data_IF_814634719402
#
_entry.id   IF_814634719402
#
_cell.length_a   1.000
_cell.length_b   1.000
_cell.length_c   1.000
_cell.angle_alpha   90.00
_cell.angle_beta   90.00
_cell.angle_gamma   90.00
#
_symmetry.space_group_name_H-M   'P 1'
#
loop_
_entity.id
_entity.type
_entity.pdbx_description
1 polymer ?
#
# COMPACT_ATOMS: atom_id res chain seq x y z
N UNK A 1 -4.84 4.68 11.57
CA UNK A 1 -4.30 3.99 10.34
C UNK A 1 -5.06 3.02 9.61
N UNK A 2 -5.25 2.08 10.11
CA UNK A 2 -6.36 0.61 9.34
C UNK A 2 -7.36 1.20 9.33
N UNK A 3 -8.51 1.87 9.95
CA UNK A 3 -9.91 2.07 9.60
C UNK A 3 -9.58 3.12 8.28
N UNK A 4 -8.92 3.83 8.36
CA UNK A 4 -8.64 4.99 7.40
C UNK A 4 -8.06 3.85 5.79
N UNK A 5 -7.38 2.97 5.61
CA UNK A 5 -7.07 2.27 4.69
C UNK A 5 -8.39 1.86 4.26
N UNK A 6 -9.13 1.03 5.51
CA UNK A 6 -10.11 0.23 4.99
C UNK A 6 -11.23 0.61 4.31
N UNK A 7 -11.32 2.05 5.20
CA UNK A 7 -12.74 2.98 4.53
C UNK A 7 -12.32 3.91 2.72
N UNK A 8 -10.89 4.04 2.70
CA UNK A 8 -10.74 4.45 1.28
C UNK A 8 -11.41 2.75 0.53
N UNK A 9 -10.65 1.59 0.74
CA UNK A 9 -10.99 0.26 0.02
C UNK A 9 -12.38 0.52 -0.37
N UNK A 10 -13.44 0.47 0.87
CA UNK A 10 -14.31 0.02 0.47
C UNK A 10 -15.42 1.58 -0.13
N UNK A 11 -14.77 2.77 -0.23
CA UNK A 11 -15.23 3.99 -0.80
C UNK A 11 -15.01 3.72 -2.49
N UNK A 12 -13.85 2.61 -2.94
CA UNK A 12 -13.35 3.11 -4.25
C UNK A 12 -14.15 0.98 -4.45
N UNK A 13 -14.52 0.38 -3.90
CA UNK A 13 -15.27 -0.64 -4.42
C UNK A 13 -15.02 -2.19 -3.93
N UNK A 14 -13.86 -1.94 -2.65
CA UNK A 14 -13.40 -3.37 -2.46
C UNK A 14 -12.19 -3.83 -3.22
N UNK A 15 -11.86 -4.89 -3.27
CA UNK A 15 -10.98 -5.69 -3.89
C UNK A 15 -9.76 -5.99 -3.22
N UNK A 16 -9.74 -5.32 -1.87
CA UNK A 16 -7.95 -5.19 -1.59
C UNK A 16 -8.62 -5.64 0.10
N UNK A 17 -7.39 -6.47 0.54
CA UNK A 17 -7.44 -7.14 1.94
C UNK A 17 -6.63 -6.37 2.80
N UNK A 18 -6.58 -6.02 4.01
CA UNK A 18 -5.94 -5.22 4.37
C UNK A 18 -5.12 -6.32 5.38
N UNK A 19 -3.32 -6.56 5.31
CA UNK A 19 -3.47 -7.62 6.78
C UNK A 19 -2.20 -6.75 7.51
N UNK A 20 -2.53 -6.39 8.93
CA UNK A 20 -1.79 -6.13 9.57
C UNK A 20 -0.13 -6.39 9.99
N UNK A 21 0.78 -6.44 9.51
CA UNK A 21 1.93 -7.17 10.05
C UNK A 21 3.40 -6.92 10.37
N UNK A 22 3.83 -6.78 11.38
CA UNK A 22 4.93 -6.12 11.83
C UNK A 22 4.25 -4.66 12.49
N UNK A 23 5.20 -3.52 11.96
CA UNK A 23 5.47 -2.03 12.29
C UNK A 23 3.91 -1.62 10.88
N UNK A 24 3.39 -2.11 9.81
CA UNK A 24 2.98 -2.01 8.67
C UNK A 24 1.94 -2.57 8.46
N UNK A 25 1.05 -2.30 6.86
CA UNK A 25 -0.19 -2.67 6.73
C UNK A 25 0.63 -3.18 4.86
N UNK A 26 0.39 -4.53 4.95
CA UNK A 26 0.17 -5.08 3.41
C UNK A 26 -1.34 -4.96 2.78
N UNK A 27 -1.01 -4.73 1.75
CA UNK A 27 -2.53 -4.29 0.76
C UNK A 27 -2.15 -5.75 -0.33
N UNK A 28 -3.04 -6.57 -0.19
CA UNK A 28 -3.45 -7.80 -0.93
C UNK A 28 -4.44 -7.87 -2.10
N UNK A 29 -4.27 -8.06 -3.20
CA UNK A 29 -5.82 -8.51 -4.09
C UNK A 29 -5.92 -9.62 -3.50
N UNK A 30 -7.76 -9.00 -3.52
CA UNK A 30 -9.02 -10.53 -3.12
C UNK A 30 -9.25 -11.17 -3.87
N UNK A 31 -8.74 -10.93 -5.04
CA UNK A 31 -8.77 -11.59 -6.61
C UNK A 31 -8.10 -12.69 -6.42
N UNK A 32 -6.27 -12.43 -6.08
CA UNK A 32 -5.86 -12.84 -6.81
C UNK A 32 -4.65 -13.42 -5.63
N UNK A 33 -4.74 -12.92 -4.41
CA UNK A 33 -3.84 -13.19 -2.96
C UNK A 33 -2.56 -12.09 -2.89
N UNK A 34 -2.54 -11.84 -4.35
CA UNK A 34 -1.32 -11.17 -4.90
C UNK A 34 -0.84 -9.40 -4.17
N UNK A 35 0.53 -9.42 -3.83
CA UNK A 35 1.13 -8.37 -2.48
C UNK A 35 0.69 -7.11 -4.11
N UNK A 36 -0.03 -6.35 -3.01
CA UNK A 36 -0.04 -4.70 -3.89
C UNK A 36 0.65 -3.74 -3.44
N UNK A 37 0.87 -3.63 -2.49
CA UNK A 37 1.58 -2.58 -1.95
C UNK A 37 2.03 -3.22 -0.53
N UNK A 38 3.04 -2.06 0.18
CA UNK A 38 3.31 -2.47 1.59
C UNK A 38 3.39 -0.72 2.15
N UNK A 39 2.88 -0.46 3.09
CA UNK A 39 2.42 0.81 3.85
C UNK A 39 2.98 0.75 5.19
N UNK A 40 4.24 1.37 5.63
CA UNK A 40 4.98 1.47 6.75
C UNK A 40 4.89 2.74 7.46
N UNK A 41 4.37 3.04 8.62
CA UNK A 41 4.27 3.97 9.23
C UNK A 41 5.29 4.73 9.28
N UNK A 42 6.10 5.66 9.46
CA UNK A 42 7.50 6.12 9.77
C UNK A 42 7.67 6.59 11.35
N UNK A 43 6.43 6.71 12.23
CA UNK A 43 6.29 6.72 13.30
C UNK A 43 6.17 8.99 13.67
N UNK A 44 6.08 9.51 12.45
CA UNK A 44 5.91 11.00 11.92
C UNK A 44 4.37 11.13 11.55
N UNK A 45 3.41 11.63 12.32
CA UNK A 45 2.28 11.91 12.07
C UNK A 45 1.12 10.90 11.61
N UNK A 46 1.08 10.91 10.32
CA UNK A 46 0.30 10.22 9.53
C UNK A 46 0.87 9.75 8.27
N UNK A 47 2.25 9.75 8.24
CA UNK A 47 3.14 10.07 7.26
C UNK A 47 3.78 8.20 7.11
N UNK A 48 3.62 7.50 5.96
CA UNK A 48 3.69 6.14 5.71
C UNK A 48 5.22 6.26 4.20
N UNK A 49 6.06 5.06 4.80
CA UNK A 49 6.83 4.67 3.14
C UNK A 49 5.51 3.52 2.59
N UNK A 50 6.08 3.98 1.63
CA UNK A 50 5.04 2.89 0.31
C UNK A 50 6.17 2.23 -0.27
N UNK A 51 6.12 0.72 -0.06
CA UNK A 51 6.69 0.04 -0.40
C UNK A 51 5.84 -1.02 -1.97
N UNK A 52 7.21 -1.43 -3.08
CA UNK A 52 6.68 -2.16 -4.17
C UNK A 52 7.22 -3.69 -3.79
N UNK A 53 5.94 -4.63 -4.41
CA UNK A 53 6.70 -5.69 -3.97
C UNK A 53 7.57 -6.26 -5.96
N UNK A 54 8.73 -6.73 -5.79
CA UNK A 54 9.32 -6.94 -6.98
C UNK A 54 9.39 -8.60 -7.71
N UNK A 55 8.81 -9.35 -6.70
CA UNK A 55 8.27 -10.66 -6.34
C UNK A 55 9.34 -11.25 -5.76
N UNK A 56 10.66 -10.91 -5.22
CA UNK A 56 11.31 -11.41 -4.15
C UNK A 56 11.18 -10.57 -2.85
N UNK A 57 10.89 -9.61 -2.69
CA UNK A 57 11.14 -8.23 -1.65
C UNK A 57 10.58 -7.09 -2.17
N UNK A 58 10.36 -6.61 -0.30
CA UNK A 58 9.85 -5.13 -0.63
C UNK A 58 10.69 -4.10 -0.59
N UNK A 59 10.48 -3.31 -2.12
CA UNK A 59 11.73 -2.14 -1.94
C UNK A 59 10.83 -1.26 -2.62
N UNK A 60 11.98 0.19 -3.44
CA UNK A 60 11.24 0.93 -3.68
C UNK A 60 9.99 1.23 -4.34
N UNK A 61 9.44 1.94 -4.25
CA UNK A 61 8.46 2.36 -5.21
C UNK A 61 8.21 3.62 -5.86
N UNK A 62 9.30 4.33 -5.83
CA UNK A 62 9.18 5.75 -7.05
C UNK A 62 11.16 5.21 -7.37
N UNK A 63 11.18 6.49 -8.45
CA UNK A 63 12.86 6.54 -8.69
C UNK A 63 13.70 7.08 -8.30
N UNK A 64 13.28 8.35 -7.20
CA UNK A 64 14.20 8.01 -5.80
C UNK A 64 14.23 7.14 -4.48
N UNK A 65 13.87 6.19 -4.99
CA UNK A 65 13.43 5.54 -3.57
C UNK A 65 12.03 4.91 -3.04
N UNK A 66 12.22 4.30 -1.41
CA UNK A 66 11.19 4.14 -0.60
C UNK A 66 10.27 6.16 -1.05
N UNK A 67 9.18 6.00 -1.83
CA UNK A 67 8.32 7.07 -1.98
C UNK A 67 7.75 7.12 -0.29
N UNK A 68 7.92 8.36 0.70
CA UNK A 68 7.12 8.77 1.59
C UNK A 68 6.35 9.80 1.53
N UNK A 69 5.26 9.64 2.43
CA UNK A 69 4.14 11.01 2.34
C UNK A 69 2.99 10.52 3.29
N UNK A 70 2.01 11.28 3.58
CA UNK A 70 1.26 11.52 4.39
C UNK A 70 0.08 9.96 3.63
N UNK A 71 -0.84 9.37 4.96
CA UNK A 71 -1.22 8.22 4.16
C UNK A 71 -2.76 8.20 3.13
N UNK A 72 -3.19 9.20 2.91
CA UNK A 72 -4.50 9.60 1.82
C UNK A 72 -3.57 9.91 0.43
N UNK A 73 -2.36 10.63 0.61
CA UNK A 73 -1.77 10.56 -0.46
C UNK A 73 -0.55 9.38 -0.94
N UNK A 74 -0.45 8.14 0.14
CA UNK A 74 0.17 7.23 -0.52
C UNK A 74 -1.28 6.35 -1.36
N UNK A 75 -2.47 6.15 -0.25
CA UNK A 75 -3.47 5.54 -1.09
C UNK A 75 -3.84 5.73 -2.38
N UNK A 76 -3.97 7.24 -2.61
CA UNK A 76 -4.56 7.73 -3.89
C UNK A 76 -3.01 7.21 -4.57
N UNK A 77 -1.83 7.46 -4.35
CA UNK A 77 -0.71 6.74 -5.04
C UNK A 77 -0.53 5.57 -5.89
N UNK A 78 -1.15 4.37 -4.67
CA UNK A 78 -0.99 3.17 -4.90
C UNK A 78 -1.81 2.81 -5.89
N UNK A 79 -3.58 3.54 -5.56
CA UNK A 79 -4.72 3.34 -6.35
C UNK A 79 -4.44 3.70 -7.75
N UNK A 80 -3.70 4.72 -8.03
CA UNK A 80 -3.52 5.47 -9.62
C UNK A 80 -2.45 5.14 -10.36
N UNK A 81 -1.36 4.19 -9.79
CA UNK A 81 0.00 3.61 -9.75
C UNK A 81 -0.23 2.33 -11.03
N UNK A 82 -0.51 1.86 -12.13
CA UNK A 82 -0.53 0.58 -12.34
C UNK A 82 -0.04 -0.28 -12.13
N UNK A 83 1.72 -0.41 -11.85
CA UNK A 83 2.81 -1.10 -11.20
C UNK A 83 2.45 -1.77 -10.06
N UNK A 84 1.62 -1.47 -9.29
CA UNK A 84 1.51 -1.99 -7.92
C UNK A 84 0.16 -2.88 -8.48
N UNK A 85 -0.73 -2.92 -9.23
CA UNK A 85 -1.51 -4.37 -9.87
C UNK A 85 -1.38 -4.74 -10.65
N UNK A 86 -0.17 -4.97 -11.05
CA UNK A 86 0.69 -6.12 -12.12
C UNK A 86 0.28 -7.62 -11.76
N UNK A 87 0.18 -8.02 -11.01
CA UNK A 87 0.05 -8.93 -10.02
C UNK A 87 -1.76 -9.44 -9.63
N UNK A 88 -2.12 -7.79 -9.39
CA UNK A 88 -3.69 -8.57 -8.61
C UNK A 88 -4.73 -9.63 -9.01
#
# INVERSE_FOLDING_TARGET
MLKRIEGFNQARGGGVIVRKAARGYTLLSERTGAPIARLRPTGNGDTVQVLWWNGERWGASGPLGIATMALDRALDYVANEPNFWIHA
#
